data_IF_550435031244
#
_entry.id   IF_550435031244
#
_cell.length_a   1.000
_cell.length_b   1.000
_cell.length_c   1.000
_cell.angle_alpha   90.00
_cell.angle_beta   90.00
_cell.angle_gamma   90.00
#
_symmetry.space_group_name_H-M   'P 1'
#
loop_
_entity.id
_entity.type
_entity.pdbx_description
1 polymer ?
#
# COMPACT_ATOMS: atom_id res chain seq x y z
N UNK A 1 8.41 13.88 32.82
CA UNK A 1 9.01 13.05 31.67
C UNK A 1 8.38 13.84 30.89
N UNK A 2 8.71 14.92 30.18
CA UNK A 2 8.05 15.13 28.70
C UNK A 2 8.01 14.67 27.11
N UNK A 3 6.78 13.65 26.95
CA UNK A 3 6.94 13.30 25.88
C UNK A 3 6.08 14.33 25.04
N UNK A 4 7.40 15.39 24.04
CA UNK A 4 6.62 15.76 23.27
C UNK A 4 7.46 16.15 21.82
N UNK A 5 6.91 16.27 20.75
CA UNK A 5 7.96 16.69 19.56
C UNK A 5 8.61 16.31 18.75
N UNK A 6 7.69 14.80 18.31
CA UNK A 6 7.81 14.09 17.01
C UNK A 6 6.84 15.28 15.65
N UNK A 7 6.71 15.41 15.15
CA UNK A 7 6.29 16.53 13.78
C UNK A 7 4.93 15.98 13.69
N UNK A 8 3.84 16.75 14.89
CA UNK A 8 2.73 16.55 14.69
C UNK A 8 1.94 17.45 14.49
N UNK A 9 2.78 18.39 13.80
CA UNK A 9 2.27 20.05 13.21
C UNK A 9 1.37 19.95 11.82
N UNK A 10 1.87 18.69 11.42
CA UNK A 10 1.42 18.90 9.97
C UNK A 10 0.13 18.86 9.68
N UNK A 11 -0.44 18.16 10.35
CA UNK A 11 -1.91 17.63 10.53
C UNK A 11 -2.87 18.50 11.07
N UNK A 12 -2.57 19.39 11.92
CA UNK A 12 -3.15 20.32 13.09
C UNK A 12 -2.77 21.26 12.33
N UNK A 13 -1.71 21.56 11.57
CA UNK A 13 -1.60 22.83 10.46
C UNK A 13 -2.68 23.03 10.06
N UNK A 14 -3.04 22.11 8.75
CA UNK A 14 -3.79 21.65 8.27
C UNK A 14 -5.02 21.74 8.37
N UNK A 15 -5.32 21.15 9.51
CA UNK A 15 -6.99 21.29 9.96
C UNK A 15 -7.28 23.35 10.69
N UNK A 16 -6.50 23.58 11.07
CA UNK A 16 -6.16 24.85 11.61
C UNK A 16 -6.60 25.86 10.47
N UNK A 17 -5.74 25.61 9.33
CA UNK A 17 -5.62 26.47 8.01
C UNK A 17 -7.22 26.51 7.54
N UNK A 18 -7.38 25.02 7.36
CA UNK A 18 -8.90 24.78 6.67
C UNK A 18 -9.86 25.64 7.89
N UNK A 19 -10.05 25.12 9.02
CA UNK A 19 -10.54 26.12 9.95
C UNK A 19 -10.78 27.69 10.07
N UNK A 20 -9.62 28.23 9.36
CA UNK A 20 -9.55 29.73 9.08
C UNK A 20 -9.90 30.10 7.56
N UNK A 21 -9.94 29.21 6.89
CA UNK A 21 -10.77 29.18 5.23
C UNK A 21 -12.13 29.67 5.80
N UNK A 22 -12.42 31.01 4.85
CA UNK A 22 -13.83 31.13 5.01
C UNK A 22 -14.63 30.70 3.83
N UNK A 23 -15.45 29.45 4.15
CA UNK A 23 -15.74 28.46 3.32
C UNK A 23 -16.88 28.84 2.58
N UNK A 24 -17.27 30.37 2.71
CA UNK A 24 -18.36 30.65 1.67
C UNK A 24 -18.10 32.85 1.92
N UNK A 25 -17.38 33.15 1.09
CA UNK A 25 -17.65 34.36 0.57
C UNK A 25 -18.27 35.02 -0.77
N UNK A 26 -19.01 35.35 -0.83
CA UNK A 26 -19.52 36.12 -2.73
C UNK A 26 -18.29 36.82 -3.16
N UNK A 27 -17.57 36.49 -4.18
CA UNK A 27 -16.61 37.53 -4.81
C UNK A 27 -15.40 36.92 -4.70
N UNK A 28 -14.92 35.89 -4.44
CA UNK A 28 -13.17 34.99 -4.24
C UNK A 28 -13.59 33.96 -5.10
N UNK A 29 -12.59 33.23 -5.56
CA UNK A 29 -12.73 31.80 -6.12
C UNK A 29 -12.91 31.09 -5.54
N UNK A 30 -13.74 30.06 -6.35
CA UNK A 30 -14.63 29.26 -5.44
C UNK A 30 -13.65 28.13 -5.87
N UNK A 31 -13.40 27.79 -4.36
CA UNK A 31 -12.19 26.78 -4.89
C UNK A 31 -12.70 25.23 -4.29
N UNK A 32 -12.77 24.01 -4.71
CA UNK A 32 -13.48 23.08 -4.70
C UNK A 32 -12.29 22.09 -4.01
N UNK A 33 -12.58 21.38 -2.86
CA UNK A 33 -11.74 20.48 -2.26
C UNK A 33 -12.30 19.51 -1.87
N UNK A 34 -11.49 18.35 -2.04
CA UNK A 34 -11.66 16.75 -1.80
C UNK A 34 -10.80 15.98 -0.37
N UNK A 35 -11.03 16.20 0.72
CA UNK A 35 -9.90 15.81 1.56
C UNK A 35 -10.85 14.11 1.99
N UNK A 36 -9.37 13.35 1.93
CA UNK A 36 -9.55 12.06 2.21
C UNK A 36 -8.73 11.49 3.40
N UNK A 37 -9.17 10.71 4.36
CA UNK A 37 -8.02 10.17 4.93
C UNK A 37 -8.81 8.85 5.87
N UNK A 38 -7.61 8.13 6.12
CA UNK A 38 -8.18 6.97 7.33
C UNK A 38 -8.82 7.44 8.65
N UNK A 39 -9.66 6.63 9.25
CA UNK A 39 -10.55 6.57 10.24
C UNK A 39 -9.75 6.22 11.42
N UNK A 40 -8.48 6.90 11.58
CA UNK A 40 -7.80 6.82 13.10
C UNK A 40 -8.53 8.18 13.90
N UNK A 41 -8.70 7.38 15.04
CA UNK A 41 -9.19 8.09 15.80
C UNK A 41 -8.34 9.59 16.30
N UNK A 42 -7.26 9.66 16.36
CA UNK A 42 -6.60 10.88 15.99
C UNK A 42 -6.51 11.82 14.78
N UNK A 43 -6.88 11.30 13.93
CA UNK A 43 -6.91 11.86 12.16
C UNK A 43 -8.65 12.90 12.62
N UNK A 44 -9.72 11.86 13.24
CA UNK A 44 -10.96 11.74 13.24
C UNK A 44 -11.51 12.87 14.34
N UNK A 45 -10.80 12.77 15.81
CA UNK A 45 -10.62 14.13 16.72
C UNK A 45 -9.88 15.50 16.15
N UNK A 46 -9.30 15.33 15.25
CA UNK A 46 -8.71 16.85 14.57
C UNK A 46 -9.08 17.16 13.99
N UNK A 47 -10.17 16.87 12.82
CA UNK A 47 -11.23 17.04 11.92
C UNK A 47 -12.84 16.94 12.15
N UNK A 48 -12.96 16.89 13.25
CA UNK A 48 -14.24 16.64 13.96
C UNK A 48 -15.30 18.27 13.75
N UNK A 49 -14.22 19.50 13.83
CA UNK A 49 -14.75 20.55 13.23
C UNK A 49 -16.05 20.14 12.19
N UNK A 50 -15.58 19.44 10.91
CA UNK A 50 -16.16 19.43 9.53
C UNK A 50 -17.34 18.13 9.72
N UNK A 51 -17.35 17.33 10.74
CA UNK A 51 -18.50 17.10 10.77
C UNK A 51 -20.24 17.65 10.96
N UNK A 52 -20.06 18.65 11.37
CA UNK A 52 -21.09 19.27 11.01
C UNK A 52 -21.36 20.52 9.92
N UNK A 53 -20.35 20.94 8.89
CA UNK A 53 -20.10 21.76 8.54
C UNK A 53 -19.76 21.50 6.96
N UNK A 54 -19.35 19.94 6.74
CA UNK A 54 -19.43 19.31 5.11
C UNK A 54 -19.87 18.36 5.46
N UNK A 55 -20.21 17.53 4.48
CA UNK A 55 -20.64 16.50 4.33
C UNK A 55 -19.50 15.45 4.22
N UNK A 56 -19.79 14.49 5.27
CA UNK A 56 -18.56 13.29 5.68
C UNK A 56 -19.09 12.04 4.30
N UNK A 57 -18.46 11.55 3.58
CA UNK A 57 -18.51 10.57 3.06
C UNK A 57 -17.97 9.50 3.99
N UNK A 58 -18.27 8.57 4.60
CA UNK A 58 -17.52 7.27 5.44
C UNK A 58 -17.78 6.22 4.45
N UNK A 59 -17.09 5.99 3.78
CA UNK A 59 -16.78 4.65 2.87
C UNK A 59 -16.46 3.78 4.29
N UNK A 60 -17.62 3.06 4.80
CA UNK A 60 -17.77 2.00 5.88
C UNK A 60 -16.88 0.41 4.52
N UNK A 61 -16.12 -0.18 4.33
CA UNK A 61 -15.54 -1.58 4.09
C UNK A 61 -15.86 -3.00 4.76
N UNK A 62 -16.04 -2.67 6.13
CA UNK A 62 -16.11 -4.22 6.73
C UNK A 62 -17.23 -4.66 7.19
N UNK A 63 -18.79 -3.98 6.31
CA UNK A 63 -19.98 -4.91 6.68
C UNK A 63 -19.80 -5.83 5.77
N UNK A 64 -20.71 -6.37 5.75
CA UNK A 64 -20.95 -7.33 5.22
C UNK A 64 -21.22 -7.68 3.72
N UNK A 65 -22.63 -6.57 3.40
CA UNK A 65 -23.13 -6.01 2.43
C UNK A 65 -21.74 -5.22 1.35
N UNK A 66 -21.24 -4.32 2.54
CA UNK A 66 -20.60 -3.36 1.73
C UNK A 66 -18.68 -4.78 1.03
N UNK A 67 -18.60 -5.83 2.01
CA UNK A 67 -17.29 -6.55 1.39
C UNK A 67 -18.15 -7.47 0.40
N UNK A 68 -19.25 -7.84 0.21
CA UNK A 68 -19.76 -8.48 -1.14
C UNK A 68 -19.72 -7.33 -1.86
N UNK A 69 -20.11 -6.42 -2.39
CA UNK A 69 -20.09 -5.09 -3.39
C UNK A 69 -18.87 -4.95 -3.34
N UNK A 70 -17.85 -4.80 -2.37
CA UNK A 70 -16.38 -4.72 -2.84
C UNK A 70 -15.79 -5.68 -3.42
N UNK A 71 -16.14 -7.35 -3.24
CA UNK A 71 -15.87 -8.36 -4.01
C UNK A 71 -16.18 -8.36 -5.83
N UNK A 72 -17.15 -8.20 -5.58
CA UNK A 72 -18.02 -8.38 -6.81
C UNK A 72 -17.03 -6.67 -7.65
N UNK A 73 -16.96 -5.60 -7.31
CA UNK A 73 -15.96 -4.32 -7.56
C UNK A 73 -14.86 -5.20 -8.38
N UNK A 74 -14.08 -5.81 -7.39
CA UNK A 74 -12.65 -6.26 -7.46
C UNK A 74 -12.84 -7.43 -8.24
N UNK A 75 -13.89 -8.65 -8.63
CA UNK A 75 -13.84 -9.27 -10.07
C UNK A 75 -14.47 -8.01 -11.30
N UNK A 76 -14.68 -7.57 -11.26
CA UNK A 76 -14.62 -6.57 -12.60
C UNK A 76 -12.82 -6.13 -13.15
N UNK A 77 -12.13 -5.37 -11.95
CA UNK A 77 -11.17 -5.33 -12.03
C UNK A 77 -10.11 -6.86 -12.31
N UNK A 78 -10.73 -7.75 -12.15
CA UNK A 78 -9.73 -8.59 -12.45
C UNK A 78 -10.22 -9.26 -13.69
N UNK A 79 -11.26 -8.89 -14.29
CA UNK A 79 -11.70 -9.48 -15.15
C UNK A 79 -11.09 -8.26 -16.56
N UNK A 80 -10.80 -6.86 -16.23
CA UNK A 80 -10.03 -6.27 -17.00
C UNK A 80 -8.40 -6.26 -17.47
N UNK A 81 -8.37 -6.36 -15.91
CA UNK A 81 -7.02 -7.25 -15.63
C UNK A 81 -6.28 -8.32 -16.43
N UNK A 82 -6.84 -9.52 -16.49
CA UNK A 82 -7.11 -10.57 -17.05
C UNK A 82 -7.09 -10.23 -18.88
N UNK A 83 -8.35 -9.31 -19.12
CA UNK A 83 -7.65 -9.05 -20.20
C UNK A 83 -6.53 -8.22 -21.25
N UNK A 84 -6.30 -7.24 -20.53
CA UNK A 84 -5.27 -6.80 -20.60
C UNK A 84 -3.54 -7.67 -20.57
N UNK A 85 -3.58 -8.66 -19.89
CA UNK A 85 -2.60 -9.69 -19.57
C UNK A 85 -3.15 -10.68 -21.03
N UNK A 86 -3.99 -11.27 -21.13
CA UNK A 86 -4.16 -12.14 -22.09
C UNK A 86 -3.83 -11.05 -23.31
N UNK A 87 -4.26 -9.80 -23.82
CA UNK A 87 -3.75 -8.93 -24.91
C UNK A 87 -1.85 -8.93 -25.09
N UNK A 88 -1.39 -8.85 -23.88
CA UNK A 88 -0.01 -8.78 -24.25
C UNK A 88 0.74 -9.71 -24.08
N UNK A 89 0.23 -10.97 -23.59
CA UNK A 89 0.85 -12.45 -23.78
C UNK A 89 0.33 -13.03 -24.63
N UNK A 90 -0.55 -12.58 -25.82
CA UNK A 90 -1.36 -13.36 -27.07
C UNK A 90 -2.31 -14.31 -26.29
N UNK A 91 -2.76 -14.56 -24.53
CA UNK A 91 -3.28 -15.87 -24.46
C UNK A 91 -4.33 -16.55 -24.79
N UNK A 92 -4.75 -17.87 -25.07
CA UNK A 92 -5.80 -18.08 -25.96
C UNK A 92 -6.82 -18.11 -25.05
N UNK A 93 -7.96 -18.18 -25.80
CA UNK A 93 -9.90 -18.63 -24.59
C UNK A 93 -9.48 -19.52 -23.32
N UNK A 94 -9.36 -20.53 -23.34
CA UNK A 94 -8.83 -21.52 -22.67
C UNK A 94 -8.12 -20.92 -21.26
N UNK A 95 -6.69 -20.62 -21.61
CA UNK A 95 -6.36 -20.13 -21.18
C UNK A 95 -6.15 -18.84 -20.32
N UNK A 96 -7.07 -17.92 -20.80
CA UNK A 96 -7.95 -16.51 -20.16
C UNK A 96 -8.74 -17.22 -18.80
N UNK A 97 -9.83 -18.27 -19.62
CA UNK A 97 -10.52 -18.65 -18.67
C UNK A 97 -10.10 -19.49 -17.17
N UNK A 98 -9.01 -20.61 -17.86
CA UNK A 98 -8.17 -21.10 -16.35
C UNK A 98 -7.29 -19.81 -15.09
N UNK A 99 -7.02 -18.62 -16.05
CA UNK A 99 -6.59 -17.66 -15.18
C UNK A 99 -7.72 -17.40 -13.95
N UNK A 100 -8.85 -16.75 -14.85
CA UNK A 100 -10.25 -16.02 -13.97
C UNK A 100 -10.82 -16.95 -12.75
N UNK A 101 -10.86 -18.41 -13.58
CA UNK A 101 -10.73 -19.83 -12.31
C UNK A 101 -10.14 -19.80 -11.35
N UNK A 102 -8.75 -19.58 -11.86
CA UNK A 102 -7.91 -19.33 -10.43
C UNK A 102 -7.89 -18.58 -9.37
N UNK A 103 -7.68 -17.17 -10.33
CA UNK A 103 -8.23 -16.06 -9.13
C UNK A 103 -8.99 -15.84 -8.41
N UNK A 104 -10.62 -16.59 -9.12
CA UNK A 104 -12.01 -16.28 -8.41
C UNK A 104 -11.96 -16.85 -7.43
N UNK A 105 -10.89 -18.32 -7.42
CA UNK A 105 -10.71 -18.95 -5.59
C UNK A 105 -10.55 -18.38 -4.66
N UNK A 106 -9.84 -17.95 -4.72
CA UNK A 106 -9.65 -16.94 -3.65
C UNK A 106 -10.35 -15.90 -3.46
N UNK A 107 -10.57 -16.30 -1.70
CA UNK A 107 -11.38 -15.71 -0.78
C UNK A 107 -10.74 -14.30 -0.62
N UNK A 108 -11.86 -13.18 -0.20
CA UNK A 108 -11.70 -11.95 0.71
C UNK A 108 -9.87 -11.23 0.14
N UNK A 109 -10.21 -11.29 -0.87
CA UNK A 109 -9.12 -10.36 -2.27
C UNK A 109 -9.29 -8.91 -1.85
N UNK A 110 -8.21 -8.24 -1.89
CA UNK A 110 -8.20 -6.92 -1.78
C UNK A 110 -7.50 -5.94 -3.12
N UNK A 111 -7.86 -5.27 -3.58
CA UNK A 111 -7.28 -4.39 -4.85
C UNK A 111 -5.66 -4.50 -4.05
N UNK A 112 -5.16 -4.75 -3.04
CA UNK A 112 -3.43 -4.93 -3.08
C UNK A 112 -3.41 -6.41 -3.56
N UNK A 113 -3.74 -7.18 -3.06
CA UNK A 113 -4.14 -8.38 -3.46
C UNK A 113 -3.93 -8.75 -4.87
N UNK A 114 -4.78 -7.93 -5.74
CA UNK A 114 -5.05 -8.46 -7.33
C UNK A 114 -3.97 -7.53 -7.63
N UNK A 115 -3.51 -6.64 -7.15
CA UNK A 115 -1.93 -5.93 -7.94
C UNK A 115 -1.10 -6.50 -7.80
N UNK A 116 -0.52 -7.46 -6.44
CA UNK A 116 0.83 -8.26 -6.12
C UNK A 116 0.38 -9.22 -6.92
N UNK A 117 -0.41 -9.68 -7.26
CA UNK A 117 -0.64 -11.33 -7.79
C UNK A 117 -0.48 -11.31 -9.31
N UNK A 118 -1.16 -9.93 -9.89
CA UNK A 118 -0.55 -9.00 -11.65
C UNK A 118 0.36 -8.91 -11.44
N UNK A 119 1.56 -8.63 -10.53
CA UNK A 119 3.16 -8.27 -10.81
C UNK A 119 4.06 -9.49 -10.67
N UNK A 120 3.18 -10.29 -9.98
CA UNK A 120 3.92 -11.98 -9.24
C UNK A 120 3.53 -12.73 -11.08
N UNK A 121 2.51 -13.03 -11.67
CA UNK A 121 2.64 -13.49 -13.06
C UNK A 121 3.25 -13.18 -14.06
N UNK A 122 2.90 -11.80 -14.28
CA UNK A 122 4.20 -10.82 -15.60
C UNK A 122 5.70 -11.02 -15.34
N UNK A 123 6.12 -11.31 -13.80
CA UNK A 123 7.47 -11.79 -13.34
C UNK A 123 7.78 -13.09 -13.18
N UNK A 124 7.04 -13.80 -13.66
CA UNK A 124 7.00 -15.32 -13.70
C UNK A 124 6.71 -16.13 -14.92
N UNK A 125 6.46 -15.37 -16.07
CA UNK A 125 5.91 -15.46 -17.36
C UNK A 125 7.57 -15.48 -17.97
N UNK A 126 7.90 -16.59 -18.19
CA UNK A 126 9.01 -16.38 -19.40
C UNK A 126 7.96 -16.99 -20.39
N UNK A 127 8.97 -17.02 -21.56
CA UNK A 127 8.24 -16.78 -22.98
C UNK A 127 7.30 -18.38 -23.22
N UNK A 128 7.20 -18.98 -22.72
CA UNK A 128 6.51 -20.12 -22.83
C UNK A 128 4.81 -19.92 -22.45
N UNK A 129 4.07 -20.92 -22.82
CA UNK A 129 2.63 -21.59 -22.46
C UNK A 129 3.10 -22.02 -21.28
N UNK A 130 4.28 -22.93 -21.02
CA UNK A 130 3.96 -24.23 -20.35
C UNK A 130 4.17 -23.16 -18.83
N UNK A 131 5.31 -22.11 -18.86
CA UNK A 131 5.47 -21.52 -17.26
C UNK A 131 4.32 -20.48 -17.08
N UNK A 132 3.92 -20.17 -17.94
CA UNK A 132 2.47 -19.41 -17.62
C UNK A 132 1.02 -20.61 -16.47
N UNK A 133 1.22 -21.57 -17.61
CA UNK A 133 0.62 -22.83 -16.64
C UNK A 133 0.68 -22.68 -15.26
N UNK A 134 2.00 -23.15 -14.94
CA UNK A 134 2.68 -23.26 -13.88
C UNK A 134 2.75 -22.10 -12.85
N UNK A 135 2.44 -20.73 -13.21
CA UNK A 135 3.14 -19.83 -12.40
C UNK A 135 0.99 -19.50 -11.59
N UNK A 136 0.30 -19.73 -13.22
CA UNK A 136 -0.97 -19.62 -12.47
C UNK A 136 -1.57 -20.48 -11.42
N UNK A 137 -0.78 -21.98 -11.80
CA UNK A 137 -1.54 -22.95 -10.77
C UNK A 137 -0.72 -22.94 -9.36
N UNK A 138 0.09 -22.36 -9.43
CA UNK A 138 1.12 -22.05 -8.17
C UNK A 138 1.11 -20.75 -7.72
N UNK A 139 -0.53 -20.21 -7.83
CA UNK A 139 -0.49 -18.47 -7.11
C UNK A 139 -0.70 -18.94 -5.95
N UNK A 140 -0.21 -17.48 -5.21
CA UNK A 140 -0.31 -17.36 -3.85
C UNK A 140 -1.34 -17.82 -3.29
N UNK A 141 -1.65 -18.73 -2.38
CA UNK A 141 -3.56 -18.53 -1.80
C UNK A 141 -4.17 -17.59 -1.19
N UNK A 142 -2.83 -16.62 -0.02
CA UNK A 142 -3.08 -15.79 1.19
C UNK A 142 -2.16 -14.57 0.60
N UNK A 143 -2.31 -13.77 1.35
CA UNK A 143 -1.66 -12.01 1.06
C UNK A 143 -0.49 -12.36 1.66
N UNK A 144 -0.49 -12.89 3.06
CA UNK A 144 0.78 -13.61 3.43
C UNK A 144 2.16 -14.33 2.58
N UNK A 145 1.46 -15.06 1.82
CA UNK A 145 1.98 -16.32 0.79
C UNK A 145 2.28 -15.31 -0.45
N UNK A 146 1.74 -14.33 -0.74
CA UNK A 146 2.28 -12.86 -1.60
C UNK A 146 3.81 -12.02 -1.25
N UNK A 147 3.20 -11.83 0.20
CA UNK A 147 4.50 -11.50 1.09
C UNK A 147 5.90 -11.92 1.04
N UNK A 148 5.50 -13.05 1.47
CA UNK A 148 6.92 -14.14 1.13
C UNK A 148 7.42 -14.39 -0.05
N UNK A 149 6.53 -14.81 -0.93
CA UNK A 149 6.89 -14.95 -2.47
C UNK A 149 7.89 -13.71 -3.02
N UNK A 150 7.57 -12.45 -2.44
CA UNK A 150 8.19 -10.39 -2.61
C UNK A 150 9.09 -10.78 -2.10
N UNK A 151 9.12 -11.51 -0.72
CA UNK A 151 10.70 -11.16 -0.11
C UNK A 151 11.24 -12.31 -0.06
N UNK A 152 11.42 -13.62 -0.71
CA UNK A 152 11.87 -14.51 -1.11
C UNK A 152 12.86 -14.36 -2.66
N UNK A 153 12.31 -12.62 -3.52
CA UNK A 153 13.19 -12.38 -4.66
C UNK A 153 13.98 -11.67 -4.18
N UNK A 154 14.58 -11.05 -2.95
CA UNK A 154 15.31 -10.43 -2.34
C UNK A 154 16.76 -10.88 -2.40
N UNK A 155 17.84 -10.35 -2.82
CA UNK A 155 19.22 -10.25 -3.31
C UNK A 155 19.63 -10.48 -1.97
N UNK A 156 19.12 -9.84 -0.76
CA UNK A 156 20.05 -9.74 0.79
C UNK A 156 18.89 -10.26 1.52
N UNK A 157 18.55 -11.04 1.88
CA UNK A 157 17.90 -11.64 2.90
C UNK A 157 17.99 -11.21 4.44
N UNK A 158 19.19 -10.66 4.67
CA UNK A 158 19.66 -10.55 6.65
C UNK A 158 19.68 -8.79 5.94
N UNK A 159 19.80 -8.02 4.86
CA UNK A 159 19.57 -6.68 4.87
C UNK A 159 18.47 -6.41 4.83
N UNK A 160 17.34 -7.34 3.74
CA UNK A 160 16.07 -6.99 4.31
C UNK A 160 15.43 -7.33 5.79
N UNK A 161 15.49 -7.85 6.37
CA UNK A 161 14.83 -8.56 7.48
C UNK A 161 15.34 -7.52 8.36
N UNK A 162 16.83 -7.21 8.40
CA UNK A 162 17.29 -6.04 9.38
C UNK A 162 16.40 -4.66 9.02
N UNK A 163 16.42 -4.32 7.61
CA UNK A 163 15.42 -3.04 7.38
C UNK A 163 14.30 -3.08 8.52
N UNK A 164 13.67 -4.38 7.80
CA UNK A 164 12.31 -4.47 8.76
C UNK A 164 11.96 -4.37 10.07
N UNK A 165 12.81 -4.74 10.82
CA UNK A 165 13.31 -5.12 11.97
C UNK A 165 13.21 -3.32 12.31
N UNK A 166 14.57 -2.64 11.56
CA UNK A 166 14.41 -0.85 11.92
C UNK A 166 13.14 -0.12 11.57
N UNK A 167 12.58 -0.69 10.96
CA UNK A 167 10.97 0.00 10.28
C UNK A 167 9.94 -0.14 11.43
N UNK A 168 10.03 -1.56 11.70
CA UNK A 168 8.93 -1.83 12.76
C UNK A 168 9.54 -1.13 14.13
N UNK A 169 10.65 -1.40 14.16
CA UNK A 169 10.87 -0.32 16.05
C UNK A 169 10.85 0.90 15.86
N UNK A 170 10.74 1.69 14.67
CA UNK A 170 10.97 2.71 14.88
C UNK A 170 9.38 3.63 15.24
N UNK A 171 9.89 4.79 15.98
CA UNK A 171 8.57 5.20 16.61
C UNK A 171 7.83 6.27 15.31
N UNK A 172 8.42 6.34 14.91
CA UNK A 172 8.11 7.49 13.25
C UNK A 172 8.96 6.83 12.30
N UNK A 173 8.16 7.35 10.81
CA UNK A 173 8.67 7.01 9.87
C UNK A 173 10.16 7.72 9.75
N UNK A 174 11.42 6.96 9.37
CA UNK A 174 12.56 7.36 9.02
C UNK A 174 12.67 8.13 7.73
N UNK A 175 13.49 9.28 7.81
CA UNK A 175 14.17 9.69 6.37
C UNK A 175 15.06 8.68 5.91
N UNK A 176 15.51 9.38 4.48
CA UNK A 176 16.78 8.26 3.79
C UNK A 176 17.75 8.23 4.83
N UNK A 177 18.30 9.09 4.98
CA UNK A 177 19.41 9.38 5.88
C UNK A 177 19.15 8.89 7.05
N UNK A 178 18.04 8.87 7.77
CA UNK A 178 18.29 8.00 8.84
C UNK A 178 18.52 6.42 8.41
N UNK A 179 17.50 6.16 7.15
CA UNK A 179 17.60 4.34 7.55
C UNK A 179 19.08 4.18 7.24
N UNK A 180 19.85 5.05 6.53
CA UNK A 180 20.98 5.10 5.88
C UNK A 180 21.82 4.72 7.39
N UNK A 181 22.00 5.60 7.70
CA UNK A 181 22.44 5.64 9.21
C UNK A 181 22.37 4.58 10.03
N UNK A 182 20.78 4.11 10.29
CA UNK A 182 20.52 3.01 11.18
C UNK A 182 20.92 1.62 10.67
N UNK A 183 21.26 1.87 9.19
CA UNK A 183 21.64 0.20 8.73
C UNK A 183 23.18 0.52 8.70
N UNK A 184 23.86 1.45 8.95
CA UNK A 184 25.29 1.70 8.93
C UNK A 184 25.51 0.99 10.24
N UNK A 185 24.95 1.04 11.53
CA UNK A 185 25.13 0.74 12.77
C UNK A 185 25.21 -0.81 13.24
N UNK A 186 26.60 -1.29 13.22
CA UNK A 186 26.56 -2.71 13.67
C UNK A 186 26.56 -3.10 14.83
N UNK A 187 26.41 -4.09 15.37
CA UNK A 187 26.75 -4.52 17.34
C UNK A 187 28.08 -4.10 17.85
N UNK A 188 29.22 -3.96 16.97
CA UNK A 188 30.51 -3.55 16.94
C UNK A 188 31.13 -2.59 17.46
N UNK A 189 30.16 -1.54 16.46
CA UNK A 189 30.27 -0.02 16.20
C UNK A 189 30.42 0.74 17.94
N UNK A 190 31.55 1.28 18.11
CA UNK A 190 30.91 2.06 19.47
C UNK A 190 31.79 3.45 19.41
N UNK A 191 31.43 4.56 18.10
CA UNK A 191 31.67 5.46 18.06
C UNK A 191 31.37 5.70 16.21
N UNK A 192 30.94 7.38 16.39
CA UNK A 192 30.17 7.66 15.06
C UNK A 192 31.63 7.55 13.56
N UNK A 193 32.79 7.59 14.39
CA UNK A 193 34.05 7.03 13.35
C UNK A 193 33.85 5.75 12.39
N UNK A 194 33.30 4.75 13.06
CA UNK A 194 32.93 3.49 12.78
C UNK A 194 31.97 2.89 11.70
N UNK A 195 31.09 3.73 11.19
CA UNK A 195 30.51 3.91 9.96
C UNK A 195 31.14 4.54 9.04
N UNK A 196 31.01 3.40 8.01
CA UNK A 196 31.09 3.12 6.47
C UNK A 196 29.59 3.52 6.10
N UNK A 197 29.62 4.92 5.46
CA UNK A 197 27.83 5.52 5.04
C UNK A 197 27.77 4.58 3.63
N UNK A 198 27.14 3.88 3.37
CA UNK A 198 26.82 3.95 1.70
C UNK A 198 25.94 5.22 1.38
N UNK A 199 26.83 6.73 0.81
CA UNK A 199 26.36 7.34 0.33
C UNK A 199 25.44 7.51 -1.18
N UNK A 200 24.19 7.49 -0.77
CA UNK A 200 23.40 7.11 -2.01
C UNK A 200 23.38 8.41 -3.00
N UNK A 201 24.13 8.22 -3.87
CA UNK A 201 23.99 9.10 -5.48
C UNK A 201 22.68 9.04 -5.74
#
# INVERSE_FOLDING_TARGET
MPWMSVKVGGQRQLAEALRKLEWARPGKVALKSLLTSRPYTRIQREFSFFNNLIPAIHLNGEGEAEVEKISREINVVIESKIKDLSSWLQLLPEEQQTLKEELNRIPHQTYLWVHLIFEIIKDSVDITKESLRTAVRNLPPTIEAVYDKILCKTRNPSKAKRILHIVVAAVRPLTLEEMALALAIRENHKGYGDLDLELGG
#
